data_IF_168329302755
#
_entry.id   IF_168329302755
#
_cell.length_a   1.000
_cell.length_b   1.000
_cell.length_c   1.000
_cell.angle_alpha   90.00
_cell.angle_beta   90.00
_cell.angle_gamma   90.00
#
_symmetry.space_group_name_H-M   'P 1'
#
loop_
_entity.id
_entity.type
_entity.pdbx_description
1 polymer ?
#
# COMPACT_ATOMS: atom_id res chain seq x y z
N UNK A 1 -53.64 -17.61 1.79
CA UNK A 1 -53.01 -16.49 0.97
C UNK A 1 -51.40 -16.47 2.10
N UNK A 2 -51.70 -15.53 3.17
CA UNK A 2 -50.26 -14.96 4.01
C UNK A 2 -49.52 -16.04 4.53
N UNK A 3 -49.54 -17.10 4.47
CA UNK A 3 -48.66 -18.22 4.83
C UNK A 3 -47.75 -18.44 3.91
N UNK A 4 -48.23 -18.20 2.76
CA UNK A 4 -47.34 -18.70 1.10
C UNK A 4 -46.58 -17.29 1.43
N UNK A 5 -46.86 -16.32 1.21
CA UNK A 5 -46.41 -14.98 1.20
C UNK A 5 -45.09 -14.81 2.44
N UNK A 6 -45.52 -15.02 3.37
CA UNK A 6 -44.10 -15.29 4.42
C UNK A 6 -43.33 -16.14 3.99
N UNK A 7 -43.40 -17.28 3.63
CA UNK A 7 -42.76 -18.30 2.69
C UNK A 7 -41.74 -17.90 1.80
N UNK A 8 -42.05 -17.08 0.76
CA UNK A 8 -41.57 -16.53 -0.58
C UNK A 8 -40.77 -15.14 -0.13
N UNK A 9 -41.06 -14.67 1.11
CA UNK A 9 -40.34 -13.27 1.69
C UNK A 9 -39.04 -13.76 2.30
N UNK A 10 -39.35 -14.77 3.36
CA UNK A 10 -38.05 -15.88 3.57
C UNK A 10 -36.96 -15.91 2.67
N UNK A 11 -37.64 -16.90 1.61
CA UNK A 11 -36.68 -17.39 0.73
C UNK A 11 -35.65 -16.50 -0.17
N UNK A 12 -36.52 -15.10 -0.34
CA UNK A 12 -35.92 -14.44 -0.68
C UNK A 12 -34.64 -13.43 -0.06
N UNK A 13 -35.03 -13.29 0.91
CA UNK A 13 -33.90 -12.31 2.21
C UNK A 13 -32.99 -13.71 2.17
N UNK A 14 -33.44 -14.99 2.07
CA UNK A 14 -32.25 -16.12 1.89
C UNK A 14 -31.39 -16.30 1.04
N UNK A 15 -32.10 -15.74 0.01
CA UNK A 15 -31.34 -15.85 -1.88
C UNK A 15 -30.35 -14.90 -1.67
N UNK A 16 -31.06 -13.41 -0.86
CA UNK A 16 -30.23 -11.70 -0.96
C UNK A 16 -29.30 -12.13 0.11
N UNK A 17 -29.16 -12.83 1.15
CA UNK A 17 -28.07 -13.30 1.86
C UNK A 17 -26.96 -13.75 1.25
N UNK A 18 -27.06 -15.31 0.55
CA UNK A 18 -26.85 -15.62 -0.37
C UNK A 18 -25.92 -15.02 -1.30
N UNK A 19 -26.36 -14.31 -2.12
CA UNK A 19 -25.63 -13.15 -2.96
C UNK A 19 -25.09 -11.95 -2.16
N UNK A 20 -25.28 -11.75 -0.84
CA UNK A 20 -24.46 -10.38 -0.08
C UNK A 20 -23.01 -10.70 0.41
N UNK A 21 -23.46 -12.55 0.25
CA UNK A 21 -21.72 -13.05 0.86
C UNK A 21 -21.22 -13.38 -0.67
N UNK A 22 -21.38 -12.73 -1.60
CA UNK A 22 -20.89 -12.49 -3.11
C UNK A 22 -19.55 -11.57 -2.65
N UNK A 23 -18.40 -11.41 -3.02
CA UNK A 23 -17.70 -10.47 -2.45
C UNK A 23 -17.53 -9.29 -3.85
N UNK A 24 -18.20 -8.22 -3.57
CA UNK A 24 -17.77 -7.36 -4.02
C UNK A 24 -16.52 -7.13 -5.04
N UNK A 25 -15.56 -8.14 -4.55
CA UNK A 25 -13.81 -8.57 -4.77
C UNK A 25 -14.04 -9.29 -5.98
N UNK A 26 -15.35 -9.35 -6.58
CA UNK A 26 -15.53 -10.41 -7.72
C UNK A 26 -15.82 -9.43 -9.19
N UNK A 27 -15.84 -7.82 -8.65
CA UNK A 27 -15.96 -7.20 -9.43
C UNK A 27 -14.70 -6.52 -10.12
N UNK A 28 -13.48 -7.03 -8.92
CA UNK A 28 -11.92 -6.09 -9.28
C UNK A 28 -10.66 -7.19 -9.76
N UNK A 29 -11.78 -8.86 -10.26
CA UNK A 29 -10.86 -9.78 -10.73
C UNK A 29 -10.74 -9.53 -12.11
N UNK A 30 -11.19 -9.02 -13.06
CA UNK A 30 -11.26 -8.68 -14.46
C UNK A 30 -10.39 -7.86 -15.04
N UNK A 31 -9.62 -7.14 -14.54
CA UNK A 31 -8.17 -6.29 -15.31
C UNK A 31 -6.52 -7.15 -14.80
N UNK A 32 -6.49 -8.61 -15.33
CA UNK A 32 -5.38 -8.69 -14.72
C UNK A 32 -3.99 -8.50 -16.45
N UNK A 33 -4.21 -6.73 -16.76
CA UNK A 33 -3.39 -6.24 -17.54
C UNK A 33 -2.20 -6.08 -16.64
N UNK A 34 -0.84 -6.91 -16.88
CA UNK A 34 0.41 -6.93 -16.51
C UNK A 34 1.33 -6.07 -16.90
N UNK A 35 0.70 -4.82 -16.71
CA UNK A 35 1.88 -3.82 -16.41
C UNK A 35 1.81 -4.21 -15.05
N UNK A 36 3.13 -4.58 -14.55
CA UNK A 36 3.97 -4.73 -13.47
C UNK A 36 5.06 -3.62 -13.77
N UNK A 37 4.79 -2.17 -13.79
CA UNK A 37 5.11 -1.14 -14.10
C UNK A 37 6.23 -1.13 -12.46
N UNK A 38 7.05 -2.26 -12.36
CA UNK A 38 8.11 -1.92 -11.51
C UNK A 38 8.68 -1.13 -12.01
N UNK A 39 8.64 0.68 -11.81
CA UNK A 39 9.65 1.84 -11.40
C UNK A 39 10.54 0.54 -10.82
N UNK A 40 11.89 0.07 -11.68
CA UNK A 40 12.94 0.13 -10.65
C UNK A 40 13.65 1.27 -10.25
N UNK A 41 13.24 1.82 -9.09
CA UNK A 41 14.19 2.57 -8.15
C UNK A 41 15.56 2.71 -8.11
N UNK A 42 16.04 1.64 -8.91
CA UNK A 42 17.56 1.90 -9.08
C UNK A 42 17.71 3.11 -10.46
N UNK A 43 16.95 2.83 -11.30
CA UNK A 43 17.06 3.91 -12.76
C UNK A 43 17.00 5.51 -12.07
N UNK A 44 16.16 5.45 -11.13
CA UNK A 44 16.47 6.98 -10.61
C UNK A 44 17.45 7.42 -9.45
N UNK A 45 17.90 6.32 -9.34
CA UNK A 45 18.85 6.72 -8.01
C UNK A 45 20.47 6.88 -8.41
N UNK A 46 20.82 6.29 -9.68
CA UNK A 46 22.05 6.71 -10.50
C UNK A 46 22.55 8.29 -10.64
N UNK A 47 21.67 8.79 -9.60
CA UNK A 47 21.99 10.97 -9.71
C UNK A 47 23.33 10.63 -8.91
N UNK A 48 24.59 11.22 -9.56
CA UNK A 48 25.64 10.90 -8.46
C UNK A 48 25.75 12.41 -7.75
N UNK A 49 24.95 11.67 -6.26
CA UNK A 49 25.09 12.82 -4.93
C UNK A 49 26.56 12.96 -4.56
N UNK A 50 27.23 13.53 -5.45
CA UNK A 50 28.28 14.30 -5.24
C UNK A 50 27.78 15.25 -4.13
N UNK A 51 27.57 15.27 -2.90
CA UNK A 51 27.46 15.84 -1.70
C UNK A 51 28.74 16.96 -1.85
N UNK A 52 28.48 18.21 -2.41
CA UNK A 52 30.06 19.22 -1.93
C UNK A 52 29.29 19.31 -0.17
N UNK A 53 30.32 18.41 0.16
CA UNK A 53 30.36 18.84 1.88
C UNK A 53 31.10 20.11 1.69
N UNK A 54 30.17 21.34 2.09
CA UNK A 54 30.35 22.50 1.90
C UNK A 54 31.22 22.45 3.45
N UNK A 55 32.69 23.39 2.71
CA UNK A 55 33.73 23.98 4.08
C UNK A 55 33.14 24.95 4.65
N UNK A 56 33.33 25.16 5.87
CA UNK A 56 32.75 26.03 6.93
C UNK A 56 32.55 25.97 8.38
N UNK A 57 33.81 26.14 8.77
CA UNK A 57 33.99 26.32 9.75
C UNK A 57 35.68 27.13 10.09
N UNK A 58 35.54 28.26 9.94
CA UNK A 58 36.40 29.24 10.15
C UNK A 58 36.09 29.50 12.07
N UNK A 59 38.28 29.14 12.13
CA UNK A 59 38.41 29.30 13.34
C UNK A 59 39.16 29.98 12.99
N UNK A 60 39.54 31.35 12.84
CA UNK A 60 40.40 32.26 13.32
C UNK A 60 41.88 31.98 13.95
N UNK A 61 42.63 32.40 14.22
CA UNK A 61 43.71 33.26 15.55
C UNK A 61 44.03 31.86 16.83
N UNK A 62 45.44 32.02 17.08
CA UNK A 62 46.93 33.20 17.01
C UNK A 62 47.75 31.84 17.86
N UNK A 63 48.86 32.72 17.58
CA UNK A 63 49.97 32.55 18.11
C UNK A 63 50.64 31.26 16.68
N UNK A 64 52.31 31.47 16.64
CA UNK A 64 52.93 32.29 16.28
C UNK A 64 54.12 31.57 15.73
N UNK A 65 54.54 32.29 14.81
CA UNK A 65 56.26 32.58 14.52
C UNK A 65 57.29 31.69 15.35
N UNK A 66 57.53 30.41 14.74
CA UNK A 66 59.20 29.86 14.67
C UNK A 66 59.44 29.33 13.55
N UNK A 67 60.25 30.34 13.54
CA UNK A 67 61.33 30.93 12.33
C UNK A 67 61.77 28.80 11.84
N UNK A 68 61.46 28.87 10.35
CA UNK A 68 62.59 28.52 9.49
C UNK A 68 64.17 28.28 10.27
N UNK A 69 64.47 26.30 9.99
CA UNK A 69 65.00 26.14 9.82
C UNK A 69 65.48 24.16 9.64
N UNK A 70 64.49 23.65 8.30
CA UNK A 70 64.63 22.35 8.00
C UNK A 70 64.32 22.07 6.77
N UNK A 71 64.44 23.04 5.83
CA UNK A 71 64.71 22.99 4.39
C UNK A 71 65.89 21.62 4.22
N UNK A 72 65.60 20.84 3.63
CA UNK A 72 66.55 19.23 3.18
C UNK A 72 66.17 18.30 3.80
N UNK A 73 64.85 17.79 4.78
CA UNK A 73 64.96 16.63 5.17
C UNK A 73 62.91 16.74 5.61
N UNK A 74 62.17 17.18 4.57
CA UNK A 74 60.75 17.19 4.75
C UNK A 74 60.06 16.89 3.57
N UNK A 75 60.59 16.43 2.57
CA UNK A 75 60.55 15.87 1.41
C UNK A 75 59.65 14.32 2.00
N UNK A 76 60.35 13.14 2.97
CA UNK A 76 59.97 12.08 3.28
C UNK A 76 58.96 12.00 4.30
N UNK A 77 59.09 12.77 5.21
CA UNK A 77 58.01 13.07 6.33
C UNK A 77 55.91 13.17 5.77
N UNK A 78 56.19 14.29 4.74
CA UNK A 78 54.72 14.96 4.23
C UNK A 78 54.18 13.99 2.83
N UNK A 79 55.02 12.72 2.57
CA UNK A 79 54.65 11.57 1.96
C UNK A 79 53.85 10.65 3.01
N UNK A 80 54.61 10.56 4.18
CA UNK A 80 53.69 9.16 5.12
C UNK A 80 53.10 9.60 5.88
N UNK A 81 52.53 11.31 6.05
CA UNK A 81 51.26 11.62 6.22
C UNK A 81 50.49 11.57 5.43
N UNK A 82 50.43 11.68 4.34
CA UNK A 82 49.71 11.59 2.86
C UNK A 82 49.25 10.30 2.79
N UNK A 83 50.30 9.66 2.94
CA UNK A 83 49.69 7.89 2.96
C UNK A 83 48.74 7.46 3.91
N UNK A 84 48.96 7.55 4.81
CA UNK A 84 48.06 7.33 6.72
C UNK A 84 46.73 8.06 6.36
N UNK A 85 46.94 9.45 5.82
CA UNK A 85 45.64 9.48 5.25
C UNK A 85 44.70 9.08 4.31
N UNK A 86 45.17 8.73 3.45
CA UNK A 86 44.32 7.86 2.30
C UNK A 86 44.72 6.33 3.09
N UNK A 87 45.27 5.78 3.66
CA UNK A 87 44.53 4.36 4.37
C UNK A 87 43.79 4.68 5.25
N UNK A 88 43.61 5.83 6.20
CA UNK A 88 42.13 6.28 6.88
C UNK A 88 40.99 6.39 6.07
N UNK A 89 41.12 6.64 5.11
CA UNK A 89 40.01 7.23 3.97
C UNK A 89 39.20 5.96 3.35
N UNK A 90 40.72 5.28 3.07
CA UNK A 90 39.84 3.97 2.74
C UNK A 90 39.39 3.08 3.35
N UNK A 91 40.49 2.75 4.72
CA UNK A 91 39.45 1.93 5.34
C UNK A 91 37.98 2.58 6.17
N UNK A 92 37.67 4.01 6.06
CA UNK A 92 36.43 4.17 6.70
C UNK A 92 35.72 4.12 5.38
N UNK A 93 36.12 4.33 3.89
CA UNK A 93 34.90 4.00 2.82
C UNK A 93 34.29 2.03 2.58
N UNK A 94 35.89 1.41 2.53
CA UNK A 94 35.43 -0.29 3.24
C UNK A 94 34.16 -0.53 4.66
N UNK A 95 34.14 0.56 5.55
CA UNK A 95 33.53 0.12 6.50
C UNK A 95 32.11 0.42 6.28
N UNK A 96 32.02 1.98 5.74
CA UNK A 96 30.87 1.97 5.40
C UNK A 96 29.90 1.47 4.88
N UNK A 97 31.06 0.83 3.57
CA UNK A 97 30.14 -0.07 2.11
C UNK A 97 29.99 -1.58 2.98
N UNK A 98 30.73 -1.97 3.87
CA UNK A 98 30.27 -3.05 4.75
C UNK A 98 29.11 -3.02 5.53
N UNK A 99 28.98 -1.88 6.65
CA UNK A 99 27.71 -1.29 7.34
C UNK A 99 26.67 -1.33 6.02
N UNK A 100 26.65 -0.46 4.82
CA UNK A 100 25.84 -0.51 3.64
C UNK A 100 25.43 -1.74 3.61
N UNK A 101 25.84 -2.74 2.72
CA UNK A 101 25.66 -3.93 2.51
C UNK A 101 25.18 -4.97 3.47
N UNK A 102 25.70 -4.82 5.00
CA UNK A 102 24.93 -5.28 6.15
C UNK A 102 23.74 -5.18 6.06
N UNK A 103 23.15 -3.80 6.23
CA UNK A 103 21.99 -3.11 6.45
C UNK A 103 21.17 -3.37 4.44
N UNK A 104 21.42 -3.57 3.81
CA UNK A 104 20.98 -3.68 2.75
C UNK A 104 20.13 -5.18 2.48
N UNK A 105 21.04 -6.27 3.39
CA UNK A 105 20.88 -7.93 3.22
C UNK A 105 19.82 -7.47 4.59
N UNK A 106 20.14 -7.29 5.79
CA UNK A 106 19.02 -7.29 6.74
C UNK A 106 17.17 -6.82 6.09
N UNK A 107 17.32 -5.55 5.38
CA UNK A 107 16.44 -4.73 5.00
C UNK A 107 15.97 -6.02 3.39
N UNK A 108 16.49 -6.75 2.77
CA UNK A 108 15.73 -7.72 2.44
C UNK A 108 15.23 -8.65 2.93
N UNK A 109 15.90 -9.36 4.18
CA UNK A 109 15.58 -10.45 4.54
C UNK A 109 14.32 -9.72 5.57
N UNK A 110 14.49 -8.96 5.49
CA UNK A 110 13.09 -8.80 6.45
C UNK A 110 11.87 -8.21 5.13
N UNK A 111 11.76 -7.30 3.83
CA UNK A 111 10.71 -7.72 3.21
C UNK A 111 10.48 -8.94 2.43
N UNK A 112 11.33 -9.82 2.40
CA UNK A 112 11.11 -11.31 2.20
C UNK A 112 10.11 -11.85 2.99
N UNK A 113 10.59 -12.20 4.67
CA UNK A 113 9.74 -12.32 5.71
C UNK A 113 8.44 -11.91 5.45
N UNK A 114 8.33 -10.72 5.38
CA UNK A 114 6.89 -10.09 5.36
C UNK A 114 6.56 -10.73 3.65
N UNK A 115 6.90 -10.97 2.68
CA UNK A 115 6.42 -11.22 1.76
C UNK A 115 6.13 -12.51 1.88
N UNK A 116 6.89 -13.88 2.78
CA UNK A 116 6.20 -14.93 2.58
C UNK A 116 5.20 -15.22 3.64
N UNK A 117 5.18 -14.31 4.90
CA UNK A 117 3.86 -14.12 5.52
C UNK A 117 2.65 -13.97 4.83
N UNK A 118 2.82 -12.93 4.36
CA UNK A 118 1.69 -12.44 3.37
C UNK A 118 1.13 -13.29 2.21
N UNK A 119 2.36 -14.10 1.55
CA UNK A 119 1.68 -14.99 0.95
C UNK A 119 1.50 -16.61 1.30
N UNK A 120 1.79 -16.73 2.51
CA UNK A 120 1.11 -17.77 3.46
C UNK A 120 -0.13 -17.51 3.86
N UNK A 121 -0.88 -15.98 4.26
CA UNK A 121 -2.12 -15.51 4.34
C UNK A 121 -3.25 -15.77 3.40
N UNK A 122 -2.24 -15.32 2.19
CA UNK A 122 -3.20 -15.56 0.97
C UNK A 122 -3.52 -16.41 0.55
N UNK A 123 -3.48 -17.77 0.96
CA UNK A 123 -2.89 -18.74 0.25
C UNK A 123 -4.07 -19.55 1.26
N UNK A 124 -4.11 -19.33 2.40
CA UNK A 124 -5.04 -19.67 3.47
C UNK A 124 -6.17 -18.84 3.82
N UNK A 125 -6.06 -17.58 3.12
CA UNK A 125 -7.72 -17.11 2.97
C UNK A 125 -8.20 -17.76 1.50
N UNK A 126 -7.21 -18.09 0.23
CA UNK A 126 -7.91 -18.67 -0.67
C UNK A 126 -8.21 -20.25 -0.66
N UNK A 127 -7.66 -20.97 0.35
CA UNK A 127 -8.05 -22.37 0.83
C UNK A 127 -9.55 -21.95 1.70
N UNK A 128 -9.78 -21.30 2.25
CA UNK A 128 -10.89 -20.90 3.34
C UNK A 128 -11.68 -20.64 2.06
N UNK A 129 -11.72 -19.52 1.06
CA UNK A 129 -12.65 -19.53 0.13
C UNK A 129 -13.31 -20.49 -0.59
N UNK A 130 -11.90 -21.50 -0.96
CA UNK A 130 -12.45 -22.08 -1.48
C UNK A 130 -13.61 -23.82 -0.73
N UNK A 131 -13.12 -23.69 0.46
CA UNK A 131 -13.64 -24.71 1.12
C UNK A 131 -15.20 -24.16 1.14
N UNK A 132 -15.25 -22.84 1.79
CA UNK A 132 -16.53 -21.96 2.11
C UNK A 132 -17.35 -22.12 0.54
N UNK A 133 -17.04 -21.91 -0.54
CA UNK A 133 -17.57 -22.03 -1.76
C UNK A 133 -18.18 -24.27 -2.06
N UNK A 134 -17.23 -24.95 -1.77
CA UNK A 134 -17.65 -26.37 -2.20
C UNK A 134 -18.71 -26.50 -0.76
N UNK A 135 -18.85 -25.87 0.20
CA UNK A 135 -19.38 -26.20 0.92
C UNK A 135 -20.94 -25.63 1.33
N UNK A 136 -21.07 -24.13 0.36
CA UNK A 136 -22.05 -23.47 -0.29
C UNK A 136 -22.74 -24.40 -1.28
N UNK A 137 -21.85 -24.64 -1.89
CA UNK A 137 -22.73 -25.69 -3.05
C UNK A 137 -23.47 -27.11 -2.37
N UNK A 138 -23.12 -27.43 -1.54
CA UNK A 138 -23.59 -28.48 -0.65
C UNK A 138 -24.62 -28.63 0.26
N UNK A 139 -24.34 -27.23 0.41
CA UNK A 139 -25.96 -26.97 1.48
C UNK A 139 -26.75 -26.52 0.40
N UNK A 140 -26.91 -25.95 -0.99
CA UNK A 140 -27.68 -25.37 -1.69
C UNK A 140 -27.99 -26.84 -2.39
N UNK A 141 -27.61 -27.61 -2.70
CA UNK A 141 -28.36 -29.28 -2.94
C UNK A 141 -28.97 -29.83 -2.09
N UNK A 142 -28.42 -30.16 -0.60
CA UNK A 142 -29.69 -30.47 0.84
C UNK A 142 -30.56 -29.37 0.97
N UNK A 143 -30.77 -28.33 0.51
CA UNK A 143 -31.53 -27.45 0.80
C UNK A 143 -32.78 -27.43 -0.40
N UNK A 144 -31.99 -27.98 -1.44
CA UNK A 144 -33.20 -28.39 -2.93
C UNK A 144 -33.97 -30.34 -2.45
N UNK A 145 -33.50 -30.79 -2.13
CA UNK A 145 -33.51 -32.22 -1.31
C UNK A 145 -34.58 -32.23 -0.58
N UNK A 146 -34.28 -31.87 0.53
CA UNK A 146 -35.29 -30.88 1.95
C UNK A 146 -36.81 -30.11 1.55
N UNK A 147 -36.54 -28.89 0.38
CA UNK A 147 -37.49 -28.33 -0.34
C UNK A 147 -38.10 -29.71 -1.26
N UNK A 148 -38.00 -30.46 -1.69
CA UNK A 148 -38.74 -31.02 -2.30
C UNK A 148 -39.34 -32.37 -1.40
N UNK A 149 -39.07 -32.55 -0.53
CA UNK A 149 -40.36 -33.38 0.37
C UNK A 149 -41.25 -32.54 0.57
N UNK A 150 -42.05 -33.06 0.18
CA UNK A 150 -43.55 -32.41 -0.03
C UNK A 150 -44.14 -33.61 1.00
N UNK A 151 -44.86 -33.22 1.71
CA UNK A 151 -46.12 -33.92 2.84
C UNK A 151 -46.74 -35.64 2.28
N UNK A 152 -45.89 -36.15 1.62
CA UNK A 152 -45.75 -37.82 1.16
C UNK A 152 -45.49 -38.44 2.66
N UNK A 153 -46.63 -39.38 3.36
CA UNK A 153 -46.77 -40.03 4.48
C UNK A 153 -45.76 -41.08 4.39
N UNK A 154 -45.79 -41.47 3.11
CA UNK A 154 -44.56 -43.56 3.09
C UNK A 154 -42.68 -42.47 3.23
N UNK A 155 -42.73 -41.56 2.82
CA UNK A 155 -40.67 -40.53 2.76
C UNK A 155 -40.67 -40.40 4.08
N UNK A 156 -41.86 -40.32 5.43
CA UNK A 156 -41.54 -39.27 6.09
C UNK A 156 -39.97 -39.39 7.47
N UNK A 157 -39.73 -40.84 6.76
CA UNK A 157 -38.13 -40.96 8.10
C UNK A 157 -36.58 -40.54 7.51
N UNK A 158 -36.94 -40.09 5.50
CA UNK A 158 -35.67 -39.98 4.85
C UNK A 158 -35.97 -38.43 4.44
N UNK A 159 -37.30 -37.85 5.19
CA UNK A 159 -37.13 -36.36 5.37
C UNK A 159 -36.91 -35.81 6.45
N UNK A 160 -36.72 -36.46 7.39
CA UNK A 160 -36.26 -36.14 8.45
C UNK A 160 -34.75 -36.15 8.73
N UNK A 161 -33.93 -36.84 7.87
CA UNK A 161 -32.55 -37.41 7.74
C UNK A 161 -32.16 -35.96 7.08
N UNK A 162 -32.58 -36.17 5.92
CA UNK A 162 -31.68 -34.66 5.08
C UNK A 162 -32.28 -33.06 5.74
N UNK A 163 -33.40 -32.96 7.19
CA UNK A 163 -33.56 -32.11 7.56
C UNK A 163 -32.22 -31.83 8.47
N UNK A 164 -32.28 -33.02 9.34
CA UNK A 164 -30.66 -33.04 10.34
C UNK A 164 -29.59 -32.19 9.59
N UNK A 165 -29.49 -33.30 8.46
CA UNK A 165 -28.36 -32.73 7.97
C UNK A 165 -28.24 -31.82 7.05
N UNK A 166 -29.38 -31.11 6.78
CA UNK A 166 -29.45 -29.91 6.35
C UNK A 166 -29.13 -28.78 7.14
N UNK A 167 -29.58 -29.06 8.76
CA UNK A 167 -28.83 -28.13 10.00
C UNK A 167 -27.22 -28.84 10.36
N UNK A 168 -26.91 -29.73 10.18
CA UNK A 168 -25.49 -29.53 10.09
C UNK A 168 -24.61 -29.28 9.26
N UNK A 169 -24.90 -28.99 7.73
CA UNK A 169 -24.86 -28.34 7.36
C UNK A 169 -24.56 -26.79 6.84
N UNK A 170 -25.74 -26.40 7.45
CA UNK A 170 -25.87 -25.58 8.07
C UNK A 170 -24.48 -24.29 9.11
N UNK A 171 -24.94 -25.19 9.61
CA UNK A 171 -24.13 -25.13 11.48
C UNK A 171 -22.53 -25.00 10.70
N UNK A 172 -21.80 -25.66 9.65
CA UNK A 172 -20.51 -25.93 9.22
C UNK A 172 -20.17 -24.89 8.44
N UNK A 173 -21.56 -24.54 7.60
CA UNK A 173 -20.84 -23.61 6.81
C UNK A 173 -20.88 -22.35 7.71
N UNK A 174 -21.82 -22.17 8.56
CA UNK A 174 -21.68 -20.93 9.50
C UNK A 174 -20.27 -20.42 10.11
N UNK A 175 -19.47 -21.70 10.75
CA UNK A 175 -18.45 -22.11 11.09
C UNK A 175 -17.13 -21.66 10.03
N UNK A 176 -17.32 -21.91 8.82
CA UNK A 176 -16.65 -21.39 7.62
C UNK A 176 -16.71 -20.44 7.67
N UNK A 177 -17.75 -19.91 7.44
CA UNK A 177 -17.64 -18.45 7.90
C UNK A 177 -17.19 -17.33 8.88
N UNK A 178 -17.34 -17.51 9.98
CA UNK A 178 -16.42 -17.25 10.65
C UNK A 178 -14.98 -17.11 10.41
N UNK A 179 -14.68 -18.43 10.18
CA UNK A 179 -13.22 -18.47 9.77
C UNK A 179 -12.58 -17.67 8.99
N UNK A 180 -13.54 -17.37 7.78
CA UNK A 180 -13.33 -16.47 6.49
C UNK A 180 -13.22 -15.13 7.49
N UNK A 181 -14.48 -14.68 8.11
CA UNK A 181 -14.15 -13.57 8.45
C UNK A 181 -12.86 -13.21 9.78
N UNK A 182 -12.71 -13.70 10.43
CA UNK A 182 -11.44 -14.19 11.73
C UNK A 182 -10.02 -13.86 10.35
N UNK A 183 -9.89 -14.57 9.30
CA UNK A 183 -8.82 -14.47 8.57
C UNK A 183 -8.58 -13.09 7.64
N UNK A 184 -9.91 -12.01 7.53
CA UNK A 184 -9.74 -11.05 6.79
C UNK A 184 -9.83 -10.03 7.62
N UNK A 185 -9.85 -10.33 9.03
CA UNK A 185 -8.98 -9.23 10.21
C UNK A 185 -8.04 -9.10 10.53
N UNK A 186 -7.60 -10.88 10.35
CA UNK A 186 -6.08 -10.68 10.35
C UNK A 186 -4.82 -10.15 9.53
N UNK A 187 -5.77 -10.24 8.43
CA UNK A 187 -5.12 -9.93 6.80
C UNK A 187 -5.30 -8.09 7.49
N UNK A 188 -6.11 -7.68 7.84
CA UNK A 188 -5.97 -6.19 7.48
C UNK A 188 -5.05 -5.88 8.90
N UNK A 189 -4.78 -6.32 10.32
CA UNK A 189 -4.24 -5.96 11.18
C UNK A 189 -2.53 -6.31 10.74
N UNK A 190 -2.32 -6.85 9.94
CA UNK A 190 -0.89 -7.17 9.16
C UNK A 190 -0.86 -6.03 8.45
N UNK A 191 -1.92 -5.33 7.36
CA UNK A 191 -1.60 -4.26 7.11
C UNK A 191 -1.42 -2.90 7.94
N UNK A 192 -2.25 -2.76 9.09
CA UNK A 192 -2.10 -1.75 9.68
C UNK A 192 -0.50 -1.64 10.22
N UNK A 193 -0.25 -2.18 10.89
CA UNK A 193 0.92 -2.90 11.50
C UNK A 193 2.24 -2.53 10.66
N UNK A 194 1.99 -2.79 9.76
CA UNK A 194 2.87 -2.81 8.05
C UNK A 194 3.07 -1.12 7.69
N UNK A 195 1.84 -0.25 7.67
CA UNK A 195 1.50 0.95 7.51
C UNK A 195 2.58 2.17 7.91
N UNK A 196 3.43 2.18 7.46
CA UNK A 196 4.81 3.31 7.69
C UNK A 196 3.99 4.44 7.70
N UNK A 197 2.92 5.13 7.18
CA UNK A 197 2.83 6.35 6.73
C UNK A 197 1.26 6.96 8.16
N UNK A 198 1.46 5.94 8.75
CA UNK A 198 0.16 5.98 9.13
C UNK A 198 0.28 7.00 10.90
N UNK A 199 -0.16 7.46 11.84
CA UNK A 199 0.30 8.46 12.80
C UNK A 199 -0.42 6.87 14.08
N UNK A 200 0.34 6.63 14.82
CA UNK A 200 0.64 5.84 15.69
C UNK A 200 -0.55 5.85 16.54
N UNK A 201 -1.13 6.87 16.64
CA UNK A 201 -2.73 7.15 17.52
C UNK A 201 -3.89 6.48 16.57
N UNK A 202 -3.91 6.40 15.42
CA UNK A 202 -4.84 6.01 14.41
C UNK A 202 -4.46 4.45 14.22
N UNK A 203 -2.98 3.94 13.76
CA UNK A 203 -3.03 2.50 14.18
C UNK A 203 -3.10 1.75 15.87
N UNK A 204 -3.19 2.49 16.79
CA UNK A 204 -3.63 2.25 17.81
C UNK A 204 -4.85 1.64 18.20
N UNK A 205 -5.61 2.80 17.50
CA UNK A 205 -7.18 3.13 17.52
C UNK A 205 -7.74 1.63 16.73
N UNK A 206 -6.95 2.00 15.40
CA UNK A 206 -7.50 0.55 14.51
C UNK A 206 -7.44 -0.70 15.11
N UNK A 207 -6.05 -0.67 15.54
CA UNK A 207 -5.65 -2.39 16.36
C UNK A 207 -6.54 -2.75 17.28
N UNK A 208 -7.12 -1.99 18.27
CA UNK A 208 -8.09 -1.96 19.33
C UNK A 208 -9.20 -2.64 18.98
N UNK A 209 -9.82 -1.93 18.14
CA UNK A 209 -11.21 -1.50 17.35
C UNK A 209 -11.22 -3.12 16.45
N UNK A 210 -10.18 -3.58 15.67
CA UNK A 210 -9.84 -5.02 15.18
C UNK A 210 -9.90 -6.01 16.16
N UNK A 211 -9.22 -5.92 17.67
CA UNK A 211 -9.35 -7.10 18.59
C UNK A 211 -10.76 -7.45 18.91
N UNK A 212 -11.35 -5.81 19.09
CA UNK A 212 -12.52 -5.84 20.01
C UNK A 212 -13.75 -6.89 18.92
N UNK A 213 -13.55 -6.39 17.86
CA UNK A 213 -14.27 -7.49 16.38
C UNK A 213 -14.01 -8.63 16.00
N UNK A 214 -12.66 -9.17 16.67
CA UNK A 214 -11.90 -10.44 16.74
C UNK A 214 -13.10 -11.19 17.68
N UNK A 215 -12.67 -10.53 18.72
CA UNK A 215 -13.65 -11.33 19.96
C UNK A 215 -15.00 -11.02 20.12
N UNK A 216 -15.73 -10.54 19.33
CA UNK A 216 -17.24 -10.74 18.89
C UNK A 216 -16.93 -12.03 18.24
N UNK A 217 -16.82 -11.83 17.27
CA UNK A 217 -16.86 -13.04 15.87
C UNK A 217 -16.25 -14.24 16.51
N UNK A 218 -14.79 -14.13 17.50
CA UNK A 218 -15.24 -15.55 18.20
C UNK A 218 -16.30 -15.74 18.89
N UNK A 219 -16.44 -14.99 19.82
CA UNK A 219 -17.86 -15.51 20.86
C UNK A 219 -18.94 -15.91 19.78
N UNK A 220 -19.93 -15.22 19.05
CA UNK A 220 -20.49 -16.00 17.71
C UNK A 220 -19.60 -17.49 17.36
N UNK A 221 -18.89 -17.41 16.93
CA UNK A 221 -18.27 -19.29 16.94
C UNK A 221 -18.27 -20.08 17.63
N UNK A 222 -18.06 -19.38 18.96
CA UNK A 222 -18.76 -20.43 20.16
C UNK A 222 -20.34 -20.70 20.23
N UNK A 223 -21.09 -19.92 20.29
CA UNK A 223 -22.56 -19.80 19.98
C UNK A 223 -23.06 -21.19 18.75
N UNK A 224 -22.10 -20.71 17.99
CA UNK A 224 -22.60 -21.70 16.55
C UNK A 224 -22.50 -22.96 16.79
N UNK A 225 -21.21 -23.17 17.47
CA UNK A 225 -20.10 -25.06 17.68
C UNK A 225 -21.27 -25.06 18.56
N UNK A 226 -21.55 -24.60 19.37
CA UNK A 226 -23.05 -25.25 20.42
C UNK A 226 -24.31 -25.64 19.66
N UNK A 227 -24.66 -24.84 18.34
CA UNK A 227 -25.81 -25.83 17.65
C UNK A 227 -25.56 -26.96 17.58
N UNK A 228 -26.38 -27.68 18.08
CA UNK A 228 -26.50 -29.51 17.35
C UNK A 228 -27.06 -29.61 16.24
N UNK A 229 -27.35 -30.59 15.56
CA UNK A 229 -28.25 -31.16 14.29
C UNK A 229 -29.76 -31.14 15.00
N UNK A 230 -29.76 -30.82 16.28
CA UNK A 230 -31.37 -31.14 16.59
C UNK A 230 -31.98 -29.44 17.42
N UNK A 231 -31.08 -28.66 17.12
CA UNK A 231 -31.14 -27.28 17.13
C UNK A 231 -32.42 -26.87 16.04
N UNK A 232 -33.42 -25.93 17.28
CA UNK A 232 -34.59 -25.11 15.97
C UNK A 232 -34.04 -24.40 14.86
N UNK A 233 -35.23 -24.71 14.30
CA UNK A 233 -34.87 -23.29 12.92
C UNK A 233 -34.64 -21.76 13.26
N UNK A 234 -35.60 -21.76 14.61
CA UNK A 234 -35.61 -20.24 15.39
C UNK A 234 -34.31 -20.16 15.97
N UNK A 235 -33.16 -20.96 16.46
CA UNK A 235 -31.90 -20.74 16.66
C UNK A 235 -30.64 -20.95 15.81
N UNK A 236 -31.01 -21.56 14.88
CA UNK A 236 -30.01 -21.07 13.56
C UNK A 236 -30.60 -19.89 12.98
N UNK A 237 -31.49 -19.81 12.92
CA UNK A 237 -32.14 -18.52 12.15
C UNK A 237 -31.21 -16.75 12.95
N UNK A 238 -31.52 -17.07 14.78
CA UNK A 238 -30.99 -16.09 15.35
C UNK A 238 -29.72 -16.06 14.85
N UNK A 239 -28.57 -17.25 14.92
CA UNK A 239 -27.45 -16.97 14.93
C UNK A 239 -26.78 -16.76 13.85
N UNK A 240 -27.39 -16.94 12.55
CA UNK A 240 -27.54 -16.44 11.35
C UNK A 240 -27.04 -14.67 11.56
N UNK A 241 -28.48 -14.20 11.86
CA UNK A 241 -28.83 -12.68 12.02
C UNK A 241 -27.79 -11.92 13.20
N UNK A 242 -27.48 -12.52 14.14
CA UNK A 242 -26.13 -11.88 14.58
C UNK A 242 -25.02 -12.13 13.86
N UNK A 243 -24.77 -13.12 13.19
CA UNK A 243 -23.13 -13.40 12.99
C UNK A 243 -23.51 -12.39 11.25
N UNK A 244 -24.28 -12.08 10.81
CA UNK A 244 -25.21 -11.25 9.61
C UNK A 244 -24.52 -9.58 10.38
N UNK A 245 -24.34 -9.00 11.17
CA UNK A 245 -24.82 -8.40 11.75
C UNK A 245 -22.95 -7.42 12.30
N UNK A 246 -22.84 -8.74 13.04
CA UNK A 246 -21.25 -8.61 13.13
C UNK A 246 -20.33 -8.60 11.84
N UNK A 247 -20.45 -9.23 10.85
CA UNK A 247 -19.94 -9.24 9.15
C UNK A 247 -19.99 -7.77 8.52
N UNK A 248 -21.07 -7.32 9.38
CA UNK A 248 -21.85 -5.99 8.48
C UNK A 248 -20.91 -4.82 9.59
N UNK A 249 -20.51 -4.63 10.49
CA UNK A 249 -19.06 -4.00 11.21
C UNK A 249 -18.34 -4.81 11.13
N UNK A 250 -17.58 -5.34 10.67
CA UNK A 250 -16.09 -5.77 10.39
C UNK A 250 -16.31 -5.16 9.27
N UNK A 251 -17.51 -5.32 8.04
CA UNK A 251 -16.97 -5.02 6.31
C UNK A 251 -16.80 -3.24 6.87
N UNK A 252 -17.30 -2.71 7.38
CA UNK A 252 -17.83 -0.97 7.24
C UNK A 252 -16.22 -0.64 7.84
N UNK A 253 -15.68 -1.45 9.20
CA UNK A 253 -14.36 -1.20 9.37
C UNK A 253 -13.02 -1.22 8.41
N UNK A 254 -13.53 -2.38 7.59
CA UNK A 254 -12.16 -2.67 7.03
C UNK A 254 -12.58 -1.98 5.17
N UNK A 255 -13.69 -1.29 5.66
CA UNK A 255 -13.81 -0.02 4.31
C UNK A 255 -12.94 1.59 4.75
N UNK A 256 -13.43 1.46 6.24
CA UNK A 256 -12.63 2.59 7.17
C UNK A 256 -10.90 2.67 7.07
N UNK A 257 -10.75 1.10 7.34
CA UNK A 257 -9.21 1.32 7.32
C UNK A 257 -8.56 1.47 6.04
N UNK A 258 -8.84 0.60 5.20
CA UNK A 258 -8.93 1.03 3.81
C UNK A 258 -8.43 2.34 3.09
N UNK A 259 -10.00 2.97 3.29
CA UNK A 259 -9.94 4.40 3.03
C UNK A 259 -8.76 4.87 3.67
N UNK A 260 -8.53 4.87 5.20
CA UNK A 260 -7.54 5.55 5.93
C UNK A 260 -6.13 5.27 5.26
N UNK A 261 -5.21 3.80 5.36
CA UNK A 261 -4.21 3.75 4.37
C UNK A 261 -4.32 3.99 3.09
N UNK A 262 -4.91 4.39 2.45
CA UNK A 262 -4.97 4.70 0.88
C UNK A 262 -5.04 6.50 1.20
N UNK A 263 -5.14 7.41 2.09
CA UNK A 263 -5.19 8.03 2.17
C UNK A 263 -3.65 9.00 2.58
N UNK A 264 -3.23 7.99 3.65
CA UNK A 264 -1.90 8.10 4.16
C UNK A 264 -0.89 7.67 2.88
N UNK A 265 -1.25 7.13 2.19
CA UNK A 265 -0.23 6.78 0.90
C UNK A 265 -0.49 7.71 -0.39
N UNK A 266 -1.60 8.57 -0.73
CA UNK A 266 -1.89 9.44 -1.30
C UNK A 266 -1.16 10.46 -0.97
N UNK A 267 -0.73 11.14 0.35
CA UNK A 267 -0.41 11.79 0.82
C UNK A 267 1.03 11.87 0.93
N UNK A 268 1.52 10.81 1.43
CA UNK A 268 2.94 10.90 1.14
C UNK A 268 3.03 10.89 -0.04
N UNK A 269 2.99 10.09 -1.50
CA UNK A 269 2.59 10.38 -2.80
C UNK A 269 2.62 11.98 -3.07
N UNK A 270 2.08 12.46 -2.43
CA UNK A 270 1.99 13.97 -2.98
C UNK A 270 3.09 14.76 -2.38
N UNK A 271 3.17 15.05 -0.99
CA UNK A 271 4.57 15.23 -0.86
C UNK A 271 5.82 15.13 -1.48
N UNK A 272 6.29 13.43 -1.58
CA UNK A 272 7.45 13.64 -2.78
C UNK A 272 7.36 14.21 -4.40
N UNK A 273 6.36 14.14 -4.70
CA UNK A 273 5.75 15.28 -5.78
C UNK A 273 6.40 16.34 -5.12
N UNK A 274 5.69 17.02 -4.39
CA UNK A 274 6.20 18.24 -3.97
C UNK A 274 8.10 18.22 -3.51
N UNK A 275 8.72 17.31 -3.17
CA UNK A 275 10.29 17.28 -3.44
C UNK A 275 10.71 17.45 -4.45
N UNK A 276 10.12 17.16 -5.87
CA UNK A 276 10.59 16.88 -7.18
C UNK A 276 10.26 18.67 -7.65
N UNK A 277 9.24 19.10 -7.22
CA UNK A 277 8.61 20.23 -7.28
C UNK A 277 10.46 21.28 -7.10
N UNK A 278 11.11 21.17 -5.87
CA UNK A 278 12.11 21.89 -4.79
C UNK A 278 13.51 21.13 -6.15
N UNK A 279 13.49 19.79 -6.14
CA UNK A 279 14.62 19.23 -7.04
C UNK A 279 14.43 19.86 -8.46
N UNK A 280 13.55 19.89 -8.91
CA UNK A 280 13.46 21.05 -10.85
C UNK A 280 14.37 22.24 -10.44
N UNK A 281 13.26 22.83 -9.48
CA UNK A 281 13.68 24.64 -9.00
C UNK A 281 15.53 24.35 -8.83
N UNK A 282 16.18 23.52 -8.09
CA UNK A 282 17.24 23.68 -7.84
C UNK A 282 18.24 23.10 -8.84
N UNK A 283 17.81 22.53 -9.71
CA UNK A 283 18.41 22.31 -11.00
C UNK A 283 18.14 23.45 -12.11
N UNK A 284 17.36 24.19 -12.36
CA UNK A 284 16.76 25.48 -13.25
C UNK A 284 17.78 26.32 -12.18
N UNK A 285 17.90 26.45 -11.22
CA UNK A 285 18.78 27.53 -10.92
C UNK A 285 20.43 27.75 -10.84
N UNK A 286 20.60 25.75 -11.03
CA UNK A 286 22.13 25.87 -11.00
C UNK A 286 22.21 25.74 -12.38
N UNK A 287 21.32 25.31 -13.29
CA UNK A 287 21.78 25.75 -15.12
C UNK A 287 21.24 27.19 -15.23
N UNK A 288 20.71 28.22 -14.62
CA UNK A 288 20.89 29.18 -14.60
C UNK A 288 21.89 30.03 -14.51
N UNK A 289 22.41 29.73 -13.38
CA UNK A 289 23.83 30.40 -12.41
C UNK A 289 24.97 29.91 -13.37
N UNK A 290 24.83 28.98 -14.28
CA UNK A 290 26.15 28.05 -15.28
C UNK A 290 25.81 29.08 -16.51
N UNK A 291 24.89 30.30 -16.71
CA UNK A 291 24.46 31.29 -17.99
C UNK A 291 23.45 30.13 -19.34
N UNK A 292 23.18 29.17 -19.11
CA UNK A 292 22.42 28.72 -19.94
C UNK A 292 20.68 28.95 -20.19
N UNK A 293 20.27 29.21 -21.00
CA UNK A 293 18.75 29.33 -21.33
C UNK A 293 17.59 28.41 -20.60
N UNK A 294 17.52 28.41 -19.56
CA UNK A 294 16.11 27.58 -18.70
C UNK A 294 14.78 27.62 -18.96
N UNK A 295 14.46 28.44 -20.18
CA UNK A 295 12.98 28.79 -19.94
C UNK A 295 11.82 27.64 -20.49
N UNK A 296 12.58 27.13 -21.19
CA UNK A 296 11.45 25.67 -21.35
C UNK A 296 11.48 24.55 -20.11
N UNK A 297 12.49 25.13 -18.84
CA UNK A 297 12.71 23.60 -17.98
C UNK A 297 11.99 24.34 -17.06
N UNK A 298 12.11 25.86 -16.51
CA UNK A 298 10.93 27.14 -16.31
C UNK A 298 9.55 26.67 -16.38
N UNK A 299 9.35 26.51 -17.31
CA UNK A 299 7.75 26.01 -18.20
C UNK A 299 6.96 25.14 -18.07
N UNK A 300 8.21 23.99 -17.74
CA UNK A 300 7.76 22.29 -17.93
C UNK A 300 7.64 22.28 -16.27
N UNK A 301 8.41 23.13 -15.46
CA UNK A 301 8.18 22.86 -13.80
C UNK A 301 6.67 23.33 -14.14
N UNK A 302 6.83 24.70 -14.36
CA UNK A 302 5.57 25.73 -13.78
C UNK A 302 4.28 24.25 -14.26
N UNK A 303 3.93 24.05 -15.09
CA UNK A 303 3.00 22.91 -15.61
C UNK A 303 2.50 22.02 -14.60
N UNK A 304 4.19 20.90 -14.37
CA UNK A 304 3.97 20.09 -13.13
C UNK A 304 3.40 20.48 -12.02
N UNK A 305 3.76 21.62 -11.37
CA UNK A 305 3.24 22.26 -9.85
C UNK A 305 2.13 22.34 -9.95
N UNK A 306 1.70 23.16 -11.40
CA UNK A 306 0.09 23.30 -11.42
C UNK A 306 -1.00 22.08 -11.49
N UNK A 307 -0.24 21.27 -12.11
CA UNK A 307 -0.63 19.98 -12.12
C UNK A 307 -0.92 18.97 -10.75
N UNK A 308 0.04 18.98 -9.82
CA UNK A 308 0.26 18.60 -8.58
C UNK A 308 -0.63 19.30 -7.71
N UNK A 309 -0.81 20.35 -7.58
CA UNK A 309 -1.79 21.39 -6.90
C UNK A 309 -3.30 21.09 -7.31
N UNK A 310 -3.67 20.90 -8.53
CA UNK A 310 -4.93 20.21 -8.88
C UNK A 310 -5.24 19.01 -8.39
N UNK A 311 -4.01 17.72 -8.20
CA UNK A 311 -4.25 16.70 -7.96
C UNK A 311 -4.63 16.79 -6.14
N UNK A 312 -3.70 17.69 -5.84
CA UNK A 312 -3.91 18.04 -3.94
C UNK A 312 -5.20 18.33 -3.59
N UNK A 313 -6.07 19.19 -4.39
CA UNK A 313 -7.52 19.93 -4.48
C UNK A 313 -8.63 18.82 -4.54
N UNK A 314 -8.46 18.13 -5.67
CA UNK A 314 -9.19 16.70 -6.00
C UNK A 314 -9.00 15.52 -4.82
N UNK A 315 -7.46 15.43 -4.10
CA UNK A 315 -7.49 14.51 -3.10
C UNK A 315 -8.21 15.25 -1.58
N UNK A 316 -8.15 16.22 -1.34
CA UNK A 316 -8.33 17.02 -0.31
C UNK A 316 -10.45 17.12 -0.44
N UNK A 317 -11.04 17.43 -1.44
CA UNK A 317 -12.19 17.30 -2.00
C UNK A 317 -12.73 16.04 -1.60
N UNK A 318 -11.89 14.73 -1.86
CA UNK A 318 -12.53 13.65 -1.84
C UNK A 318 -12.58 13.02 -0.05
N UNK A 319 -10.86 13.34 0.53
CA UNK A 319 -10.82 13.52 1.73
C UNK A 319 -12.40 13.27 2.78
N UNK A 320 -12.97 14.78 1.98
CA UNK A 320 -13.50 15.74 3.53
C UNK A 320 -15.04 14.70 2.79
N UNK A 321 -15.58 14.80 1.74
CA UNK A 321 -16.52 14.16 1.35
C UNK A 321 -16.66 12.64 1.47
N UNK A 322 -15.82 11.58 1.90
CA UNK A 322 -15.43 10.82 2.82
C UNK A 322 -15.55 10.57 4.19
N UNK A 323 -15.08 11.77 4.84
CA UNK A 323 -14.95 11.82 6.28
C UNK A 323 -16.78 12.42 7.11
N UNK A 324 -17.33 13.19 5.39
CA UNK A 324 -18.44 13.41 6.20
C UNK A 324 -19.63 12.39 5.40
N UNK A 325 -19.64 11.55 5.11
CA UNK A 325 -20.66 10.62 4.49
C UNK A 325 -21.25 9.38 5.22
N UNK A 326 -20.67 9.37 6.69
CA UNK A 326 -21.18 8.54 7.20
C UNK A 326 -20.72 6.71 7.03
N UNK A 327 -19.88 6.63 5.92
CA UNK A 327 -19.19 5.79 5.36
C UNK A 327 -20.10 4.89 4.64
N UNK A 328 -20.62 5.84 3.92
CA UNK A 328 -22.04 5.06 2.78
C UNK A 328 -21.47 4.23 1.50
N UNK A 329 -22.38 3.70 1.15
CA UNK A 329 -21.85 3.05 -0.28
C UNK A 329 -22.10 4.27 -1.29
N UNK A 330 -22.06 4.87 -1.53
CA UNK A 330 -22.80 6.14 -2.84
C UNK A 330 -20.99 6.42 -2.21
N UNK A 331 -20.57 7.76 -1.41
CA UNK A 331 -19.34 8.32 -0.73
C UNK A 331 -18.62 7.29 -0.83
N UNK A 332 -18.54 5.92 -0.93
CA UNK A 332 -17.28 4.86 -1.15
C UNK A 332 -17.46 5.06 -2.35
N UNK A 333 -17.82 5.26 -3.38
CA UNK A 333 -17.79 4.71 -4.66
C UNK A 333 -17.20 6.28 -5.36
N UNK A 334 -17.67 7.56 -5.00
CA UNK A 334 -16.73 8.99 -5.38
C UNK A 334 -15.91 8.98 -4.77
N UNK A 335 -15.04 8.31 -3.63
CA UNK A 335 -14.02 8.23 -2.66
C UNK A 335 -13.22 7.40 -3.94
N UNK A 336 -13.64 6.26 -4.88
CA UNK A 336 -12.80 5.31 -5.53
C UNK A 336 -12.81 5.85 -6.46
N UNK A 337 -13.68 6.92 -7.80
CA UNK A 337 -14.18 7.55 -8.56
C UNK A 337 -12.63 8.41 -8.47
N UNK A 338 -12.53 9.09 -7.35
CA UNK A 338 -11.64 10.63 -7.08
C UNK A 338 -10.00 9.85 -6.79
N UNK A 339 -9.97 8.69 -6.14
CA UNK A 339 -8.74 7.79 -6.19
C UNK A 339 -8.22 7.47 -7.90
N UNK A 340 -9.23 7.20 -8.64
CA UNK A 340 -8.54 5.99 -9.95
C UNK A 340 -8.23 7.54 -10.59
N UNK A 341 -9.18 9.20 -10.72
CA UNK A 341 -8.70 10.32 -11.27
C UNK A 341 -6.97 10.74 -10.82
N UNK A 342 -6.41 10.30 -9.21
CA UNK A 342 -5.63 10.58 -8.66
C UNK A 342 -4.58 9.93 -9.19
N UNK A 343 -4.58 8.73 -9.17
CA UNK A 343 -3.82 7.56 -10.50
C UNK A 343 -3.69 8.32 -11.64
N UNK A 344 -4.74 8.01 -12.48
CA UNK A 344 -4.25 8.84 -13.64
C UNK A 344 -3.84 9.92 -13.89
N UNK A 345 -3.84 11.21 -13.03
CA UNK A 345 -2.74 12.30 -13.00
C UNK A 345 -1.91 11.85 -12.32
N UNK A 346 -1.46 11.00 -11.50
CA UNK A 346 0.09 10.93 -10.97
C UNK A 346 0.94 10.29 -12.34
N UNK A 347 0.12 9.03 -13.08
CA UNK A 347 0.70 9.34 -14.67
C UNK A 347 0.99 10.35 -15.28
N UNK A 348 0.35 11.34 -15.55
CA UNK A 348 0.36 12.28 -16.19
C UNK A 348 1.69 13.22 -15.52
N UNK A 349 1.94 13.38 -14.49
CA UNK A 349 3.48 13.99 -13.75
C UNK A 349 4.16 13.02 -13.68
N UNK A 350 4.33 11.71 -14.37
CA UNK A 350 5.10 11.40 -14.41
C UNK A 350 5.88 11.06 -15.63
N UNK A 351 4.76 11.73 -17.10
CA UNK A 351 5.26 12.03 -17.99
C UNK A 351 6.01 13.72 -18.04
N UNK A 352 5.74 14.38 -17.36
CA UNK A 352 6.07 15.81 -17.37
C UNK A 352 6.96 15.52 -16.86
N UNK A 353 7.60 14.84 -15.96
CA UNK A 353 8.95 14.69 -15.20
C UNK A 353 9.84 14.17 -16.27
N UNK A 354 9.23 13.07 -16.69
CA UNK A 354 10.40 12.61 -17.95
C UNK A 354 10.53 13.48 -19.10
N UNK A 355 9.90 14.49 -19.44
CA UNK A 355 10.22 15.55 -20.25
C UNK A 355 11.19 16.55 -19.60
N UNK A 356 10.99 16.87 -18.56
CA UNK A 356 11.81 18.25 -17.64
C UNK A 356 13.44 17.32 -17.62
N UNK A 357 13.30 15.89 -17.14
CA UNK A 357 14.82 15.21 -17.28
C UNK A 357 15.12 15.00 -18.74
N UNK A 358 14.78 15.03 -19.45
CA UNK A 358 15.16 15.26 -21.13
C UNK A 358 15.47 16.44 -21.05
N UNK A 359 15.00 17.58 -21.46
CA UNK A 359 15.09 18.89 -21.66
C UNK A 359 16.54 19.19 -20.99
N UNK A 360 16.32 18.61 -19.57
CA UNK A 360 17.54 19.43 -18.68
C UNK A 360 18.93 18.61 -19.52
N UNK A 361 19.05 17.48 -19.61
CA UNK A 361 19.98 16.32 -20.52
C UNK A 361 20.22 17.26 -21.71
N UNK A 362 19.40 17.36 -22.03
CA UNK A 362 19.64 18.13 -23.37
C UNK A 362 20.24 19.53 -23.43
N UNK A 363 19.95 20.23 -22.56
CA UNK A 363 20.76 21.50 -21.99
C UNK A 363 22.19 21.42 -21.52
N UNK A 364 22.12 20.31 -20.34
CA UNK A 364 23.98 19.97 -20.28
C UNK A 364 24.80 19.26 -21.04
N UNK A 365 24.19 18.97 -22.44
CA UNK A 365 25.00 18.47 -23.52
C UNK A 365 25.35 19.36 -24.16
N UNK A 366 24.27 20.50 -24.26
CA UNK A 366 24.80 21.64 -25.17
C UNK A 366 25.86 22.82 -24.64
N UNK A 367 25.84 22.86 -22.77
CA UNK A 367 26.37 23.42 -22.30
C UNK A 367 28.16 22.67 -22.43
N UNK A 368 27.97 21.79 -22.03
CA UNK A 368 29.43 20.91 -22.69
C UNK A 368 30.56 21.01 -23.80
N UNK A 369 29.68 20.88 -24.74
CA UNK A 369 29.81 21.36 -26.60
C UNK A 369 30.15 22.59 -26.72
N UNK A 370 29.39 23.56 -25.49
CA UNK A 370 30.05 25.17 -26.02
C UNK A 370 30.97 25.63 -24.61
N UNK A 371 31.56 25.19 -23.71
CA UNK A 371 32.60 24.99 -23.24
C UNK A 371 33.94 24.53 -23.86
N UNK A 372 34.06 22.98 -24.92
CA UNK A 372 34.67 22.74 -25.29
C UNK A 372 35.11 23.79 -26.62
N UNK A 373 34.21 24.20 -27.35
CA UNK A 373 34.83 24.99 -28.43
C UNK A 373 35.07 26.61 -28.05
N UNK A 374 34.93 26.98 -26.68
CA UNK A 374 35.60 28.35 -26.30
C UNK A 374 36.84 28.22 -25.61
N UNK A 375 37.40 26.75 -25.60
CA UNK A 375 38.32 26.31 -24.94
C UNK A 375 39.12 26.24 -26.17
N UNK A 376 39.07 25.50 -27.31
CA UNK A 376 40.00 25.81 -28.28
C UNK A 376 40.26 26.79 -28.74
N UNK A 377 39.42 27.87 -28.92
CA UNK A 377 39.68 29.30 -29.38
C UNK A 377 40.79 29.86 -28.63
N UNK A 378 41.10 29.63 -27.40
CA UNK A 378 41.93 30.70 -26.15
C UNK A 378 43.34 29.52 -26.61
N UNK A 379 43.51 28.27 -26.88
CA UNK A 379 44.78 27.95 -27.14
C UNK A 379 45.61 27.97 -28.58
N UNK A 380 45.05 28.21 -29.70
CA UNK A 380 45.33 28.31 -31.12
C UNK A 380 45.40 29.67 -31.34
N UNK A 381 46.27 30.92 -30.73
CA UNK A 381 46.57 32.04 -30.69
C UNK A 381 47.80 32.76 -30.08
N UNK A 382 48.84 31.40 -29.95
CA UNK A 382 50.36 31.64 -29.75
C UNK A 382 51.03 31.78 -30.96
#
# INVERSE_FOLDING_TARGET
MMAIWRKMIAALIFILFILSIVPAALADKGSNDGSDARIDVRDIVDVDIKASTGRGNDKEKNESETRIRTEVRVRDGEVRVKEEIREKIREGADKKQEKLESMEKRLKDRVKVAQDNMQRIRDQYKEAQERFKVHKETLLKLHTKVKNCKEDTEKQGNCQNEKKMLRGGVKEHLLKTTEVILHSIEKLRIKIEAAENLEESDVTAALETLTKLEAEVKAEQEKIKALTENSSAQEIKSEIKELKETWKEVRKEQQRLIVLSTNAKVETLLEKHHGLVRSMEARIAAATKAGADTSDLVAIEARFETHITALEEKYKAAKEKWQQSDHTETARKEWQLALQEIRKGMKQSQEILREFMHEFRSLRVKEEISAETKGEVATGKE
#
